data_IF_246685463689
#
_entry.id   IF_246685463689
#
_cell.length_a   1.000
_cell.length_b   1.000
_cell.length_c   1.000
_cell.angle_alpha   90.00
_cell.angle_beta   90.00
_cell.angle_gamma   90.00
#
_symmetry.space_group_name_H-M   'P 1'
#
loop_
_entity.id
_entity.type
_entity.pdbx_description
1 polymer ?
#
# COMPACT_ATOMS: atom_id res chain seq x y z
N UNK A 1 -13.34 7.37 -18.80
CA UNK A 1 -11.96 7.43 -19.17
C UNK A 1 -10.76 6.43 -19.84
N UNK A 2 -9.97 6.37 -20.01
CA UNK A 2 -9.28 5.21 -21.00
C UNK A 2 -8.54 4.62 -19.72
N UNK A 3 -8.23 3.42 -19.51
CA UNK A 3 -7.55 2.57 -18.34
C UNK A 3 -5.72 3.21 -18.75
N UNK A 4 -5.30 3.17 -17.37
CA UNK A 4 -4.16 3.25 -17.56
C UNK A 4 -2.76 3.01 -18.80
N UNK A 5 -2.21 3.78 -19.33
CA UNK A 5 -2.01 3.40 -20.96
C UNK A 5 -0.34 3.80 -20.88
N UNK A 6 -0.06 3.46 -21.50
CA UNK A 6 1.43 4.17 -22.04
C UNK A 6 2.95 3.64 -20.79
N UNK A 7 3.62 4.67 -20.34
CA UNK A 7 4.89 4.55 -19.97
C UNK A 7 3.85 4.13 -18.54
N UNK A 8 2.78 4.53 -17.77
CA UNK A 8 2.36 4.77 -16.63
C UNK A 8 1.95 2.95 -16.12
N UNK A 9 1.25 2.11 -17.62
CA UNK A 9 1.15 1.37 -17.13
C UNK A 9 2.34 0.16 -16.97
N UNK A 10 3.18 0.81 -18.48
CA UNK A 10 4.61 -0.27 -18.22
C UNK A 10 5.41 -0.07 -16.70
N UNK A 11 5.17 0.87 -16.44
CA UNK A 11 5.90 1.01 -14.62
C UNK A 11 4.65 0.28 -13.87
N UNK A 12 3.67 0.38 -13.70
CA UNK A 12 3.16 -0.33 -12.83
C UNK A 12 3.43 -1.95 -13.05
N UNK A 13 3.18 -2.52 -14.17
CA UNK A 13 3.81 -3.55 -14.83
C UNK A 13 4.95 -4.70 -13.97
N UNK A 14 6.00 -3.10 -14.34
CA UNK A 14 7.05 -3.48 -14.03
C UNK A 14 7.69 -3.53 -12.45
N UNK A 15 6.61 -3.37 -11.60
CA UNK A 15 6.72 -3.70 -9.95
C UNK A 15 7.10 -2.92 -9.57
N UNK A 16 6.54 -1.85 -8.54
CA UNK A 16 7.36 -0.83 -8.36
C UNK A 16 6.84 -0.88 -6.40
N UNK A 17 7.32 -0.14 -5.78
CA UNK A 17 7.13 0.39 -3.99
C UNK A 17 5.94 1.34 -3.80
N UNK A 18 4.96 0.74 -3.45
CA UNK A 18 4.15 1.52 -3.16
C UNK A 18 3.81 2.15 -1.76
N UNK A 19 4.48 2.78 -0.79
CA UNK A 19 4.22 2.84 0.79
C UNK A 19 2.47 3.47 0.72
N UNK A 20 2.02 2.79 1.80
CA UNK A 20 0.50 3.16 2.56
C UNK A 20 0.86 4.61 2.83
N UNK A 21 0.85 5.52 2.65
CA UNK A 21 1.15 6.84 3.58
C UNK A 21 0.73 6.80 4.91
N UNK A 22 1.39 7.10 5.87
CA UNK A 22 0.59 7.75 7.31
C UNK A 22 0.54 9.22 6.92
N UNK A 23 -0.60 9.29 8.13
CA UNK A 23 -0.90 10.39 8.21
C UNK A 23 -0.30 11.41 9.82
N UNK A 24 0.41 12.42 9.32
CA UNK A 24 1.20 13.18 10.65
C UNK A 24 0.21 14.07 11.01
N UNK A 25 -0.03 14.09 12.06
CA UNK A 25 -0.89 14.82 13.18
C UNK A 25 -0.32 15.03 14.06
N UNK A 26 -0.87 16.31 15.01
CA UNK A 26 -0.05 16.88 16.19
C UNK A 26 -1.15 16.16 17.36
N UNK A 27 -0.03 16.35 18.31
CA UNK A 27 -0.44 16.10 19.64
C UNK A 27 -2.25 16.64 20.23
N UNK A 28 -3.14 17.30 19.26
CA UNK A 28 -4.30 17.77 19.06
C UNK A 28 -4.94 17.31 18.33
N UNK A 29 -4.12 16.78 17.20
CA UNK A 29 -5.04 15.39 16.33
C UNK A 29 -5.30 16.98 15.17
N UNK A 30 -4.24 17.63 14.96
CA UNK A 30 -5.07 18.35 13.93
C UNK A 30 -3.63 17.90 12.77
N UNK A 31 -4.28 17.82 11.69
CA UNK A 31 -2.96 17.73 10.21
C UNK A 31 -1.67 18.59 10.23
N UNK A 32 -0.99 17.85 10.77
CA UNK A 32 0.70 18.62 10.51
C UNK A 32 1.11 18.21 9.11
N UNK A 33 0.84 19.52 7.94
CA UNK A 33 1.15 19.58 7.09
C UNK A 33 2.98 19.53 6.81
N UNK A 34 3.32 20.28 7.85
CA UNK A 34 5.08 20.46 7.75
C UNK A 34 5.73 18.64 7.78
N UNK A 35 5.33 18.13 8.64
CA UNK A 35 5.40 16.57 9.12
C UNK A 35 4.70 15.90 7.68
N UNK A 36 3.52 15.61 7.31
CA UNK A 36 3.17 15.64 5.67
C UNK A 36 3.72 15.68 4.68
N UNK A 37 4.08 16.56 4.60
CA UNK A 37 5.39 17.14 3.20
C UNK A 37 6.50 16.40 3.58
N UNK A 38 6.88 16.05 4.51
CA UNK A 38 8.20 15.45 5.20
C UNK A 38 8.51 14.31 4.42
N UNK A 39 6.99 13.72 5.19
CA UNK A 39 6.66 12.49 4.93
C UNK A 39 6.79 11.66 3.42
N UNK A 40 6.20 13.08 2.49
CA UNK A 40 6.08 12.53 1.15
C UNK A 40 7.45 12.79 0.43
N UNK A 41 8.17 13.76 0.65
CA UNK A 41 9.34 14.01 0.40
C UNK A 41 10.15 12.68 0.65
N UNK A 42 10.46 12.35 1.78
CA UNK A 42 11.23 11.10 2.12
C UNK A 42 10.77 9.73 1.16
N UNK A 43 9.32 9.78 1.07
CA UNK A 43 8.90 8.51 -0.14
C UNK A 43 9.73 8.81 -1.28
N UNK A 44 9.56 10.07 -1.94
CA UNK A 44 9.79 10.84 -3.18
C UNK A 44 11.60 10.33 -3.43
N UNK A 45 12.22 10.68 -1.92
CA UNK A 45 14.04 10.52 -1.99
C UNK A 45 14.27 8.93 -2.08
N UNK A 46 13.56 8.30 -1.07
CA UNK A 46 13.69 7.24 -1.49
C UNK A 46 13.80 5.80 -2.21
N UNK A 47 12.84 7.16 -3.41
CA UNK A 47 12.75 5.79 -4.75
C UNK A 47 11.85 5.35 -5.04
N UNK A 48 10.74 5.49 -4.27
CA UNK A 48 9.33 4.81 -4.32
C UNK A 48 9.04 4.82 -5.92
N UNK A 49 8.47 3.95 -6.30
CA UNK A 49 7.52 4.46 -7.90
C UNK A 49 6.14 4.80 -7.88
N UNK A 50 5.44 5.08 -6.56
CA UNK A 50 4.13 5.19 -6.24
C UNK A 50 4.07 5.56 -4.90
N UNK A 51 2.34 5.98 -4.44
CA UNK A 51 2.40 6.43 -3.37
C UNK A 51 0.30 6.39 -3.49
N UNK A 52 0.47 5.33 -2.14
CA UNK A 52 -0.89 5.56 -1.63
C UNK A 52 -1.56 6.24 -0.62
N UNK A 53 -2.24 7.17 -0.80
CA UNK A 53 -3.09 8.20 0.33
C UNK A 53 -4.33 7.94 0.31
N UNK A 54 -4.93 8.21 1.46
CA UNK A 54 -6.02 7.69 1.88
C UNK A 54 -6.61 6.30 2.44
N UNK A 55 -5.61 5.86 2.74
CA UNK A 55 -5.70 4.05 2.36
C UNK A 55 -5.14 4.07 4.29
N UNK A 56 -5.89 2.50 4.85
CA UNK A 56 -5.49 1.93 5.85
C UNK A 56 -4.57 2.89 7.09
N UNK A 57 -3.20 3.37 6.61
CA UNK A 57 -2.29 3.97 7.36
C UNK A 57 -2.43 5.36 7.54
N UNK A 58 -3.40 5.98 6.63
CA UNK A 58 -3.65 7.40 6.53
C UNK A 58 -4.89 7.54 7.23
N UNK A 59 -5.25 6.41 8.15
CA UNK A 59 -6.80 6.34 8.73
C UNK A 59 -7.91 6.48 8.09
N UNK A 60 -8.57 5.71 8.20
CA UNK A 60 -10.02 6.05 7.45
C UNK A 60 -10.63 6.55 8.04
N UNK A 61 -10.79 7.02 9.76
CA UNK A 61 -11.41 8.41 9.81
C UNK A 61 -11.57 9.69 8.90
N UNK A 62 -10.70 9.78 8.08
CA UNK A 62 -10.56 10.85 7.15
C UNK A 62 -11.64 10.75 6.23
N UNK A 63 -12.11 10.07 5.53
CA UNK A 63 -13.11 9.97 4.28
C UNK A 63 -14.55 10.28 5.44
N UNK A 64 -14.44 10.35 6.77
CA UNK A 64 -15.72 10.97 7.56
C UNK A 64 -15.99 12.43 7.10
N UNK A 65 -17.12 13.26 6.54
CA UNK A 65 -16.93 14.70 6.33
C UNK A 65 -16.94 15.21 7.61
N UNK A 66 -17.09 15.12 8.72
CA UNK A 66 -17.24 15.43 10.42
C UNK A 66 -15.97 16.02 10.29
N UNK A 67 -14.60 15.04 10.40
CA UNK A 67 -12.97 15.38 10.31
C UNK A 67 -12.57 16.06 8.92
N UNK A 68 -13.14 16.21 7.67
CA UNK A 68 -13.06 16.39 6.24
C UNK A 68 -11.35 16.72 5.99
N UNK A 69 -10.59 16.01 6.19
CA UNK A 69 -8.89 15.58 6.29
C UNK A 69 -8.81 15.15 4.43
N UNK A 70 -9.84 14.59 4.25
CA UNK A 70 -9.38 13.39 2.83
C UNK A 70 -9.25 14.63 1.54
N UNK A 71 -9.74 15.45 1.22
CA UNK A 71 -9.44 16.52 0.37
C UNK A 71 -7.84 17.49 0.52
N UNK A 72 -7.89 17.29 1.59
CA UNK A 72 -6.48 18.45 2.16
C UNK A 72 -5.33 17.53 2.05
N UNK A 73 -5.53 16.08 2.73
CA UNK A 73 -4.33 15.22 2.74
C UNK A 73 -4.68 14.29 1.31
N UNK A 74 -5.20 14.64 0.35
CA UNK A 74 -4.89 14.01 -1.33
C UNK A 74 -4.27 15.33 -1.46
N UNK A 75 -4.64 16.31 -1.96
CA UNK A 75 -4.03 17.66 -2.66
C UNK A 75 -2.51 17.89 -2.22
N UNK A 76 -2.64 17.48 -0.86
CA UNK A 76 -0.96 18.31 0.05
C UNK A 76 0.02 16.72 -0.69
N UNK A 77 -0.22 16.04 -0.68
CA UNK A 77 0.74 14.64 -0.67
C UNK A 77 0.81 14.72 -2.51
N UNK A 78 -0.31 15.01 -3.01
CA UNK A 78 -0.21 15.62 -4.78
C UNK A 78 0.49 16.21 -4.73
N UNK A 79 0.53 17.56 -4.50
CA UNK A 79 1.12 18.67 -4.63
C UNK A 79 2.96 18.44 -4.23
N UNK A 80 3.15 17.73 -3.05
CA UNK A 80 4.31 17.35 -2.59
C UNK A 80 5.46 16.80 -3.98
N UNK A 81 4.13 15.45 -4.03
CA UNK A 81 4.89 14.60 -5.19
C UNK A 81 5.24 15.24 -6.94
N UNK A 82 4.28 16.01 -7.04
CA UNK A 82 4.49 16.94 -8.32
C UNK A 82 5.68 17.79 -8.08
N UNK A 83 6.31 18.56 -7.06
CA UNK A 83 7.03 19.59 -6.42
C UNK A 83 8.20 18.56 -6.72
N UNK A 84 8.87 17.65 -6.16
CA UNK A 84 9.66 16.14 -6.14
C UNK A 84 10.18 15.80 -7.62
N UNK A 85 8.98 15.80 -8.31
CA UNK A 85 9.21 15.05 -9.69
C UNK A 85 9.31 16.11 -10.87
N UNK A 86 8.92 17.46 -10.48
CA UNK A 86 10.14 18.35 -11.28
C UNK A 86 10.92 18.48 -11.00
N UNK A 87 11.85 18.32 -9.89
CA UNK A 87 13.32 18.05 -9.46
C UNK A 87 13.82 17.13 -10.55
N UNK A 88 12.98 15.67 -9.96
CA UNK A 88 13.76 14.16 -10.34
C UNK A 88 12.64 13.27 -11.00
N UNK A 89 12.88 14.16 -12.50
CA UNK A 89 11.24 13.18 -13.32
C UNK A 89 11.67 11.90 -13.51
N UNK A 90 10.50 11.42 -13.28
CA UNK A 90 10.66 9.56 -12.94
C UNK A 90 8.59 9.54 -13.20
N UNK A 91 8.55 8.32 -13.85
CA UNK A 91 7.26 7.45 -13.84
C UNK A 91 6.79 7.27 -12.38
N UNK A 92 5.64 7.95 -11.78
CA UNK A 92 5.30 7.53 -10.41
C UNK A 92 3.22 7.79 -10.48
N UNK A 93 3.17 6.46 -9.60
CA UNK A 93 1.85 5.93 -9.64
C UNK A 93 1.43 6.52 -8.19
N UNK A 94 0.60 7.55 -8.38
CA UNK A 94 -0.50 8.06 -7.57
C UNK A 94 -1.79 7.39 -7.23
N UNK A 95 -1.83 6.64 -6.13
CA UNK A 95 -2.97 6.09 -6.08
C UNK A 95 -3.93 6.36 -4.82
N UNK A 96 -4.91 7.20 -4.63
CA UNK A 96 -6.34 7.30 -3.71
C UNK A 96 -7.01 6.10 -3.42
N UNK A 97 -7.06 6.22 -1.98
CA UNK A 97 -8.02 5.36 -1.20
C UNK A 97 -9.37 5.56 -1.58
N UNK A 98 -10.22 4.67 -1.89
CA UNK A 98 -11.83 5.07 -2.15
C UNK A 98 -12.52 4.16 -1.31
N UNK A 99 -13.29 4.20 -0.54
CA UNK A 99 -14.27 3.65 0.53
C UNK A 99 -15.82 4.10 -0.05
N UNK A 100 -16.54 3.30 1.20
CA UNK A 100 -17.43 3.67 1.43
C UNK A 100 -18.62 2.91 0.35
N UNK A 101 -20.45 3.48 0.41
CA UNK A 101 -21.30 3.05 -0.05
C UNK A 101 -21.18 3.74 -1.77
N UNK A 102 -21.46 2.97 -2.44
CA UNK A 102 -21.32 3.66 -4.11
C UNK A 102 -21.49 5.19 -4.60
N UNK A 103 -22.68 6.36 -3.62
CA UNK A 103 -22.67 7.25 -3.71
C UNK A 103 -21.24 7.69 -2.75
N UNK A 104 -20.82 7.64 -1.98
CA UNK A 104 -19.29 8.33 -1.81
C UNK A 104 -17.99 7.71 -2.52
N UNK A 105 -18.41 6.33 -2.99
CA UNK A 105 -17.11 6.18 -4.03
C UNK A 105 -17.00 6.95 -4.96
N UNK A 106 -18.27 7.12 -5.20
CA UNK A 106 -18.03 7.87 -6.79
C UNK A 106 -17.83 9.59 -6.19
N UNK A 107 -17.66 10.12 -5.35
CA UNK A 107 -17.47 11.38 -4.93
C UNK A 107 -15.93 11.43 -4.40
N UNK A 108 -15.58 10.49 -3.91
CA UNK A 108 -14.08 10.65 -3.48
C UNK A 108 -13.12 9.98 -4.67
N UNK A 109 -13.73 8.78 -6.00
CA UNK A 109 -12.98 8.78 -7.25
C UNK A 109 -12.87 9.58 -8.08
N UNK A 110 -14.16 10.81 -8.38
CA UNK A 110 -13.90 12.01 -8.69
C UNK A 110 -13.11 13.25 -8.00
N UNK A 111 -12.85 12.98 -6.94
CA UNK A 111 -12.28 13.95 -6.47
C UNK A 111 -10.38 13.93 -6.46
N UNK A 112 -10.10 12.30 -6.34
CA UNK A 112 -8.91 11.12 -6.51
C UNK A 112 -8.48 12.64 -7.81
N UNK A 113 -9.53 12.39 -9.05
CA UNK A 113 -9.33 12.14 -10.53
C UNK A 113 -8.82 13.93 -10.31
N UNK A 114 -9.43 14.67 -9.78
CA UNK A 114 -9.36 16.56 -9.97
C UNK A 114 -7.84 16.57 -9.45
N UNK A 115 -7.63 15.90 -7.87
CA UNK A 115 -5.91 15.95 -7.62
C UNK A 115 -4.74 15.69 -8.26
N UNK A 116 -5.70 14.50 -9.60
CA UNK A 116 -4.39 13.92 -10.18
C UNK A 116 -3.99 12.67 -10.13
N UNK A 117 -4.77 11.78 -9.12
CA UNK A 117 -4.39 10.42 -9.17
C UNK A 117 -4.81 9.39 -10.27
N UNK A 118 -4.17 8.69 -10.39
CA UNK A 118 -4.28 7.52 -11.50
C UNK A 118 -5.06 6.47 -11.07
N UNK A 119 -5.03 5.96 -9.81
CA UNK A 119 -6.09 4.75 -9.59
C UNK A 119 -6.90 4.67 -8.41
N UNK A 120 -7.95 4.50 -8.66
CA UNK A 120 -8.55 3.92 -6.80
C UNK A 120 -8.24 2.71 -6.36
N UNK A 121 -7.61 2.71 -5.03
CA UNK A 121 -7.91 1.37 -4.31
C UNK A 121 -8.74 1.18 -3.78
N UNK A 122 -10.05 0.33 -4.66
CA UNK A 122 -11.53 0.64 -3.86
C UNK A 122 -11.71 -0.16 -2.57
N UNK A 123 -12.24 -0.12 -2.00
CA UNK A 123 -11.99 -0.97 -0.67
C UNK A 123 -13.75 -1.22 -0.91
N UNK A 124 -14.15 -2.25 -0.57
CA UNK A 124 -15.62 -2.83 -0.20
C UNK A 124 -15.98 -3.21 1.17
N UNK A 125 -15.39 -2.68 1.93
CA UNK A 125 -15.35 -2.98 3.35
C UNK A 125 -16.63 -2.75 3.82
N UNK A 126 -16.92 -1.53 3.26
CA UNK A 126 -18.74 -0.49 3.89
C UNK A 126 -19.65 -1.45 3.50
N UNK A 127 -19.44 -2.21 2.14
CA UNK A 127 -20.33 -3.50 1.61
C UNK A 127 -20.70 -4.45 2.27
N UNK A 128 -21.25 -5.05 3.41
CA UNK A 128 -21.04 -5.82 4.60
C UNK A 128 -21.42 -6.84 4.22
N UNK A 129 -22.68 -6.84 3.39
CA UNK A 129 -23.85 -7.96 3.00
C UNK A 129 -24.28 -8.06 1.81
N UNK A 130 -23.70 -7.29 0.77
CA UNK A 130 -24.20 -7.28 -0.16
C UNK A 130 -23.45 -8.30 -1.03
N UNK A 131 -24.09 -8.76 -2.05
CA UNK A 131 -23.92 -10.02 -2.87
C UNK A 131 -22.72 -9.30 -3.80
N UNK A 132 -22.04 -10.61 -4.09
CA UNK A 132 -21.34 -10.47 -5.69
C UNK A 132 -21.48 -9.64 -6.53
N UNK A 133 -23.00 -9.46 -7.18
CA UNK A 133 -23.68 -9.28 -8.08
C UNK A 133 -23.87 -7.23 -8.28
N UNK A 134 -23.76 -7.22 -6.77
CA UNK A 134 -24.17 -5.68 -6.43
C UNK A 134 -22.63 -5.17 -6.01
N UNK A 135 -21.52 -6.15 -5.29
CA UNK A 135 -20.69 -5.69 -5.31
C UNK A 135 -19.61 -5.69 -6.48
N UNK A 136 -20.13 -5.81 -7.85
CA UNK A 136 -19.56 -5.83 -8.81
C UNK A 136 -19.90 -5.05 -9.46
N UNK A 137 -21.36 -4.12 -9.45
CA UNK A 137 -22.08 -3.05 -10.12
C UNK A 137 -21.32 -2.32 -8.97
N UNK A 138 -21.03 -1.92 -7.89
CA UNK A 138 -20.41 -1.25 -7.36
C UNK A 138 -19.08 -0.57 -8.03
N UNK A 139 -18.46 -1.93 -7.66
CA UNK A 139 -16.98 -1.81 -8.94
C UNK A 139 -17.10 -1.41 -9.86
N UNK A 140 -17.70 -1.28 -10.75
CA UNK A 140 -17.80 -1.22 -12.43
C UNK A 140 -18.48 0.38 -12.34
N UNK A 141 -18.96 0.73 -11.30
CA UNK A 141 -19.41 2.43 -11.32
C UNK A 141 -18.17 3.11 -11.07
N UNK A 142 -17.50 3.00 -10.31
CA UNK A 142 -16.26 3.60 -9.70
C UNK A 142 -15.46 3.16 -10.89
N UNK A 143 -15.33 2.20 -11.77
CA UNK A 143 -14.67 1.69 -12.50
C UNK A 143 -14.75 2.73 -14.15
N UNK A 144 -15.55 3.61 -14.03
CA UNK A 144 -16.02 4.48 -15.09
C UNK A 144 -15.60 5.19 -14.74
N UNK A 145 -15.17 5.72 -13.64
CA UNK A 145 -14.63 7.11 -12.94
C UNK A 145 -13.18 7.42 -12.95
N UNK A 146 -12.97 6.22 -12.42
CA UNK A 146 -11.00 6.04 -12.30
C UNK A 146 -10.47 4.63 -12.23
N UNK A 147 -9.78 4.41 -12.96
CA UNK A 147 -8.87 3.16 -13.37
C UNK A 147 -8.70 2.53 -11.64
N UNK A 148 -9.19 1.16 -11.53
CA UNK A 148 -9.47 0.44 -10.47
C UNK A 148 -7.97 -0.77 -9.72
N UNK A 149 -7.57 0.08 -8.78
CA UNK A 149 -6.48 -0.82 -8.21
C UNK A 149 -7.41 -1.61 -6.95
N UNK A 150 -8.09 -3.27 -7.30
CA UNK A 150 -8.77 -3.67 -6.71
C UNK A 150 -7.80 -3.98 -5.36
N UNK A 151 -8.77 -4.44 -3.79
CA UNK A 151 -8.19 -4.13 -2.65
C UNK A 151 -8.74 -5.55 -2.12
N UNK A 152 -7.64 -6.48 -1.90
CA UNK A 152 -8.28 -7.53 -0.85
C UNK A 152 -8.02 -7.19 0.65
N UNK A 153 -9.02 -6.64 1.58
CA UNK A 153 -8.31 -6.36 2.38
C UNK A 153 -8.84 -7.11 4.17
N UNK A 154 -7.73 -7.62 4.67
CA UNK A 154 -8.39 -8.74 5.60
C UNK A 154 -9.07 -8.49 6.51
N UNK A 155 -10.00 -9.62 6.46
CA UNK A 155 -10.94 -9.18 7.85
C UNK A 155 -10.73 -8.51 9.14
N UNK A 156 -9.89 -8.66 9.63
CA UNK A 156 -9.05 -8.51 11.18
C UNK A 156 -8.94 -6.88 11.13
N UNK A 157 -8.80 -5.90 10.26
CA UNK A 157 -9.07 -4.48 9.87
C UNK A 157 -9.95 -4.42 9.61
N UNK A 158 -11.14 -5.03 9.27
CA UNK A 158 -12.61 -4.56 8.71
C UNK A 158 -12.52 -4.75 7.46
N UNK A 159 -12.03 -5.42 6.38
CA UNK A 159 -11.89 -6.01 5.39
C UNK A 159 -13.56 -7.18 5.48
N UNK A 160 -13.59 -7.89 4.18
CA UNK A 160 -14.03 -8.93 3.95
C UNK A 160 -13.58 -10.29 3.15
N UNK A 161 -14.39 -11.18 3.91
CA UNK A 161 -14.15 -12.38 2.94
C UNK A 161 -14.98 -12.09 1.40
N UNK A 162 -14.07 -12.38 0.42
CA UNK A 162 -14.37 -12.40 -0.85
C UNK A 162 -14.07 -13.56 -2.03
N UNK A 163 -14.75 -14.02 -2.54
CA UNK A 163 -15.29 -15.14 -3.31
C UNK A 163 -13.89 -15.35 -4.31
N UNK A 164 -13.49 -16.52 -4.66
CA UNK A 164 -13.34 -17.00 -6.44
C UNK A 164 -13.96 -16.24 -7.17
N UNK A 165 -15.21 -16.58 -6.82
CA UNK A 165 -16.26 -16.08 -8.53
C UNK A 165 -16.29 -14.49 -7.93
N UNK A 166 -16.06 -13.96 -7.27
CA UNK A 166 -16.04 -12.40 -6.72
C UNK A 166 -14.60 -12.07 -7.82
N UNK A 167 -13.41 -11.96 -7.50
CA UNK A 167 -12.36 -12.13 -8.42
C UNK A 167 -12.57 -11.97 -9.16
N UNK A 168 -12.87 -13.72 -9.76
CA UNK A 168 -12.72 -13.72 -11.20
C UNK A 168 -13.75 -13.08 -12.18
N UNK A 169 -14.79 -12.63 -11.63
CA UNK A 169 -15.69 -11.62 -11.88
C UNK A 169 -15.29 -10.42 -12.41
N UNK A 170 -14.54 -9.58 -10.96
CA UNK A 170 -14.14 -8.65 -11.04
C UNK A 170 -12.98 -8.46 -11.57
N UNK A 171 -11.81 -8.74 -12.02
CA UNK A 171 -10.68 -9.17 -12.80
C UNK A 171 -11.11 -9.08 -14.69
N UNK A 172 -12.65 -9.39 -14.92
CA UNK A 172 -13.07 -8.73 -16.51
C UNK A 172 -13.80 -7.32 -16.40
N UNK A 173 -13.77 -6.94 -15.42
CA UNK A 173 -13.97 -5.26 -15.85
C UNK A 173 -13.08 -4.34 -16.23
N UNK A 174 -13.07 -3.77 -17.74
CA UNK A 174 -12.10 -3.22 -18.27
C UNK A 174 -11.48 -2.65 -18.03
N UNK A 175 -11.56 -1.88 -17.00
CA UNK A 175 -10.61 -0.83 -16.13
C UNK A 175 -10.13 -1.04 -14.70
N UNK A 176 -9.88 -2.43 -14.85
CA UNK A 176 -8.71 -2.97 -13.54
C UNK A 176 -7.91 -3.21 -14.37
N UNK A 177 -6.66 -2.07 -13.60
CA UNK A 177 -5.21 -2.02 -13.75
C UNK A 177 -4.46 -2.96 -13.14
N UNK A 178 -4.72 -3.11 -11.63
CA UNK A 178 -3.92 -3.88 -10.87
C UNK A 178 -5.13 -4.19 -9.44
N UNK A 179 -4.44 -5.05 -8.80
CA UNK A 179 -5.00 -5.77 -7.17
C UNK A 179 -4.07 -5.65 -6.35
N UNK A 180 -4.11 -5.30 -4.96
CA UNK A 180 -3.24 -5.54 -3.95
C UNK A 180 -4.44 -6.79 -3.10
N UNK A 181 -3.21 -7.32 -3.33
CA UNK A 181 -4.23 -9.20 -2.40
C UNK A 181 -3.21 -8.92 -0.99
N UNK A 182 -4.02 -8.76 -0.27
CA UNK A 182 -3.98 -8.13 1.40
C UNK A 182 -4.28 -9.46 2.62
N UNK A 183 -5.03 -10.60 1.96
CA UNK A 183 -5.73 -11.25 3.31
C UNK A 183 -5.42 -11.67 4.47
N UNK A 184 -4.25 -12.20 3.91
CA UNK A 184 -3.28 -12.57 4.78
C UNK A 184 -3.49 -14.18 5.14
N UNK A 185 -3.49 -14.46 4.08
CA UNK A 185 -4.34 -15.76 3.75
C UNK A 185 -3.98 -16.58 2.53
N UNK A 186 -2.83 -17.80 2.51
CA UNK A 186 -2.09 -18.25 1.30
C UNK A 186 -3.75 -18.90 0.16
N UNK A 187 -4.52 -19.05 1.13
CA UNK A 187 -5.31 -20.20 -0.27
C UNK A 187 -5.99 -19.04 -0.64
N UNK A 188 -6.93 -17.66 0.50
CA UNK A 188 -7.17 -16.53 -0.34
C UNK A 188 -6.19 -15.54 -1.64
N UNK A 189 -4.94 -15.63 -1.09
CA UNK A 189 -3.90 -15.29 -1.96
C UNK A 189 -3.94 -15.35 -3.42
N UNK A 190 -4.12 -17.32 -3.25
CA UNK A 190 -4.21 -17.91 -4.61
C UNK A 190 -5.04 -17.66 -5.69
N UNK A 191 -6.41 -17.91 -4.88
CA UNK A 191 -7.94 -17.70 -5.07
C UNK A 191 -7.81 -16.85 -6.11
N UNK A 192 -7.16 -15.00 -5.68
CA UNK A 192 -7.04 -14.28 -6.70
C UNK A 192 -6.21 -14.09 -7.76
N UNK A 193 -5.06 -14.91 -7.45
CA UNK A 193 -4.01 -15.26 -8.89
C UNK A 193 -4.80 -15.87 -9.37
N UNK A 194 -5.23 -16.92 -9.38
CA UNK A 194 -5.94 -17.90 -10.02
C UNK A 194 -7.08 -17.36 -10.65
N UNK A 195 -8.06 -16.71 -10.11
CA UNK A 195 -8.63 -15.39 -10.71
C UNK A 195 -8.57 -14.96 -12.14
N UNK A 196 -7.37 -13.96 -11.92
CA UNK A 196 -6.85 -13.49 -12.83
C UNK A 196 -6.03 -13.94 -14.10
N UNK A 197 -5.80 -15.47 -14.23
CA UNK A 197 -5.35 -16.25 -14.51
C UNK A 197 -6.58 -16.92 -15.57
N UNK A 198 -7.44 -17.35 -14.66
CA UNK A 198 -8.58 -18.03 -15.79
C UNK A 198 -9.70 -16.50 -16.61
N UNK A 199 -9.03 -15.09 -15.99
CA UNK A 199 -9.77 -14.48 -16.82
C UNK A 199 -8.81 -13.82 -18.45
N UNK A 200 -7.63 -14.22 -18.12
CA UNK A 200 -6.80 -14.30 -19.09
C UNK A 200 -5.88 -13.01 -19.39
N UNK A 201 -6.37 -12.49 -18.03
CA UNK A 201 -5.83 -10.91 -17.89
C UNK A 201 -4.41 -10.85 -17.12
N UNK A 202 -3.54 -11.95 -16.88
CA UNK A 202 -2.12 -11.63 -16.53
C UNK A 202 -1.46 -10.93 -16.75
N UNK A 203 -1.67 -10.39 -18.26
CA UNK A 203 -0.49 -9.45 -18.89
C UNK A 203 -1.34 -8.24 -18.91
N UNK A 204 -2.30 -7.58 -18.28
CA UNK A 204 -3.12 -6.69 -18.20
C UNK A 204 -3.42 -5.97 -16.34
N UNK A 205 -3.93 -6.83 -15.69
CA UNK A 205 -3.69 -6.67 -14.29
C UNK A 205 -2.25 -6.76 -13.68
N UNK A 206 -1.89 -5.91 -12.80
CA UNK A 206 -0.41 -5.83 -11.89
C UNK A 206 -1.27 -6.42 -10.91
N UNK A 207 -0.35 -7.43 -10.32
CA UNK A 207 -0.79 -8.14 -8.98
C UNK A 207 0.62 -7.44 -7.97
N UNK A 208 0.09 -7.17 -7.06
CA UNK A 208 0.54 -6.46 -5.77
C UNK A 208 0.41 -7.16 -4.61
N UNK A 209 1.72 -7.50 -3.73
CA UNK A 209 1.51 -8.22 -2.44
C UNK A 209 0.76 -6.99 -1.43
N UNK A 210 0.33 -7.03 -0.33
CA UNK A 210 -0.20 -6.14 0.77
C UNK A 210 -0.45 -7.57 2.00
N UNK A 211 -0.03 -8.93 1.82
CA UNK A 211 0.18 -9.79 2.70
C UNK A 211 1.71 -9.07 3.44
N UNK A 212 1.42 -8.32 4.58
CA UNK A 212 3.02 -7.65 5.24
C UNK A 212 3.46 -8.92 6.11
N UNK A 213 2.64 -10.45 6.36
CA UNK A 213 3.40 -11.38 7.06
C UNK A 213 3.84 -12.18 5.99
N UNK A 214 3.68 -11.83 5.07
CA UNK A 214 4.56 -12.54 3.60
C UNK A 214 5.25 -11.97 2.62
N UNK A 215 5.88 -10.84 2.89
CA UNK A 215 6.24 -9.96 1.64
C UNK A 215 7.41 -10.33 0.94
N UNK A 216 8.47 -10.98 1.36
CA UNK A 216 9.86 -11.54 0.25
C UNK A 216 8.98 -12.45 -0.77
N UNK A 217 8.73 -13.52 0.37
CA UNK A 217 8.28 -14.84 -0.49
C UNK A 217 7.32 -14.38 -1.23
N UNK A 218 5.74 -13.06 -0.92
CA UNK A 218 5.02 -13.57 -2.17
C UNK A 218 5.98 -12.69 -3.88
N UNK A 219 6.87 -11.97 -3.08
CA UNK A 219 7.72 -11.25 -4.41
C UNK A 219 9.06 -12.13 -4.84
N UNK A 220 9.21 -13.47 -4.65
CA UNK A 220 10.03 -14.33 -4.95
C UNK A 220 9.20 -15.12 -6.05
N UNK A 221 7.92 -15.75 -5.62
CA UNK A 221 7.09 -16.78 -5.62
C UNK A 221 6.89 -16.26 -7.44
N UNK A 222 7.25 -17.61 -8.24
CA UNK A 222 6.31 -17.79 -9.53
C UNK A 222 5.18 -18.53 -8.96
N UNK A 223 3.68 -18.25 -9.17
CA UNK A 223 2.38 -18.83 -9.26
C UNK A 223 2.39 -19.37 -11.13
N UNK A 224 2.50 -20.54 -10.72
CA UNK A 224 2.09 -21.22 -11.93
C UNK A 224 0.79 -21.79 -11.61
N UNK A 225 0.03 -20.61 -12.27
CA UNK A 225 -1.91 -20.71 -12.66
C UNK A 225 -2.51 -21.73 -14.02
N UNK A 226 -2.44 -22.54 -14.50
CA UNK A 226 -2.84 -22.98 -16.04
C UNK A 226 -4.24 -22.36 -15.43
N UNK A 227 -4.79 -21.39 -17.01
CA UNK A 227 -4.74 -21.60 -18.17
C UNK A 227 -3.54 -20.33 -18.53
N UNK A 228 -2.77 -19.62 -17.20
CA UNK A 228 -2.04 -18.78 -18.07
C UNK A 228 -1.10 -19.25 -18.53
N UNK A 229 -0.08 -18.92 -20.03
CA UNK A 229 0.83 -19.26 -20.53
C UNK A 229 1.85 -19.23 -19.88
N UNK A 230 2.39 -18.14 -18.61
CA UNK A 230 3.06 -18.49 -18.20
C UNK A 230 3.24 -18.10 -16.65
N UNK A 231 3.98 -18.61 -15.57
CA UNK A 231 3.63 -17.93 -14.41
C UNK A 231 3.28 -16.43 -13.93
N UNK A 232 1.74 -16.20 -13.20
CA UNK A 232 1.66 -15.00 -13.18
C UNK A 232 2.66 -14.32 -11.42
N UNK A 233 2.94 -13.29 -11.43
CA UNK A 233 3.79 -12.60 -10.31
C UNK A 233 3.11 -12.04 -9.31
N UNK A 234 3.40 -11.78 -7.92
CA UNK A 234 3.13 -10.52 -7.55
C UNK A 234 4.35 -9.54 -7.86
N UNK A 235 4.18 -8.70 -8.70
CA UNK A 235 5.31 -7.96 -9.15
C UNK A 235 5.63 -6.49 -8.40
N UNK A 236 5.26 -6.16 -7.17
CA UNK A 236 5.50 -5.05 -6.25
C UNK A 236 4.28 -5.16 -5.01
N UNK A 237 4.69 -4.62 -4.11
CA UNK A 237 3.65 -4.25 -3.01
C UNK A 237 3.37 -3.13 -2.73
N UNK A 238 2.12 -2.63 -2.78
CA UNK A 238 1.23 -1.67 -1.92
C UNK A 238 1.03 -2.33 -0.46
N UNK A 239 1.96 -1.64 0.38
CA UNK A 239 1.72 -2.46 2.06
C UNK A 239 2.39 -1.35 3.18
N UNK A 240 1.21 -1.25 3.91
CA UNK A 240 1.67 -0.84 5.57
C UNK A 240 3.33 -0.75 5.62
N UNK A 241 3.58 -1.98 5.90
CA UNK A 241 5.23 -2.10 6.56
C UNK A 241 5.86 -0.83 6.14
N UNK A 242 5.87 -1.04 4.22
CA UNK A 242 6.79 -0.20 3.47
C UNK A 242 6.70 1.70 3.70
N UNK A 243 5.48 1.96 4.64
CA UNK A 243 5.66 3.05 4.91
C UNK A 243 7.26 3.28 6.05
N UNK A 244 7.37 2.77 6.36
CA UNK A 244 8.97 2.57 7.50
C UNK A 244 10.01 2.07 6.66
N UNK A 245 11.55 2.40 6.86
CA UNK A 245 12.27 2.11 6.43
C UNK A 245 12.65 1.91 4.49
N UNK A 246 11.73 2.95 4.19
CA UNK A 246 11.28 2.73 2.90
C UNK A 246 12.93 2.76 1.57
N UNK A 247 13.62 3.42 2.37
CA UNK A 247 14.66 3.13 1.31
C UNK A 247 15.15 1.68 1.03
N UNK A 248 15.27 0.92 1.75
CA UNK A 248 16.17 -0.32 2.10
C UNK A 248 14.96 -1.32 1.80
N UNK A 249 13.55 -1.18 1.61
CA UNK A 249 12.20 -1.66 0.74
C UNK A 249 12.70 -1.28 -0.95
N UNK A 250 13.27 -0.06 -1.06
CA UNK A 250 13.77 0.05 -2.88
C UNK A 250 14.75 -0.79 -2.75
N UNK A 251 15.72 -0.85 -2.29
CA UNK A 251 16.86 -1.33 -2.50
C UNK A 251 16.82 -3.05 -2.58
N UNK A 252 15.73 -3.60 -1.57
CA UNK A 252 15.73 -4.82 -1.79
C UNK A 252 14.61 -5.29 -3.05
N UNK A 253 13.60 -4.85 -3.28
CA UNK A 253 12.85 -5.12 -4.17
C UNK A 253 13.78 -4.89 -6.16
N UNK A 254 14.36 -3.98 -5.88
CA UNK A 254 15.36 -3.50 -7.31
C UNK A 254 16.47 -4.71 -6.76
N UNK A 255 16.76 -5.09 -6.11
CA UNK A 255 17.64 -6.63 -6.13
C UNK A 255 17.01 -7.85 -6.50
N UNK A 256 15.83 -7.56 -6.30
CA UNK A 256 15.10 -9.38 -6.44
C UNK A 256 14.98 -8.91 -8.00
N UNK A 257 13.94 -7.93 -8.29
CA UNK A 257 14.31 -7.84 -9.86
C UNK A 257 15.48 -8.22 -10.82
N UNK A 258 16.21 -7.48 -10.17
CA UNK A 258 17.82 -7.67 -10.68
C UNK A 258 18.12 -9.01 -11.08
N UNK A 259 18.01 -9.74 -9.32
CA UNK A 259 18.56 -11.12 -9.77
C UNK A 259 17.57 -12.08 -10.40
N UNK A 260 16.42 -11.60 -10.79
CA UNK A 260 15.58 -12.04 -11.43
C UNK A 260 15.84 -11.90 -12.85
N UNK A 261 15.83 -11.28 -13.25
CA UNK A 261 16.52 -10.77 -14.70
C UNK A 261 17.75 -11.66 -15.18
N UNK A 262 18.39 -11.72 -14.21
CA UNK A 262 19.86 -12.65 -14.71
C UNK A 262 20.18 -13.86 -14.48
N UNK A 263 18.83 -14.47 -13.77
CA UNK A 263 18.59 -15.80 -13.35
C UNK A 263 19.68 -16.52 -11.99
N UNK A 264 19.88 -15.29 -11.40
CA UNK A 264 20.89 -15.55 -10.09
C UNK A 264 20.02 -15.29 -8.93
N UNK A 265 18.58 -15.52 -8.91
CA UNK A 265 17.75 -15.09 -8.15
C UNK A 265 17.92 -16.17 -6.67
N UNK A 266 18.29 -16.13 -5.49
CA UNK A 266 18.88 -16.58 -4.24
C UNK A 266 17.67 -16.86 -3.69
N UNK A 267 16.66 -17.79 -3.79
CA UNK A 267 15.98 -17.90 -3.21
C UNK A 267 15.69 -18.84 -1.65
N UNK A 268 17.08 -18.85 -1.29
CA UNK A 268 17.58 -19.32 0.13
C UNK A 268 17.89 -18.19 1.27
N UNK A 269 18.75 -17.55 0.67
CA UNK A 269 18.69 -15.41 1.01
C UNK A 269 17.71 -15.07 1.37
N UNK A 270 16.96 -15.17 0.24
CA UNK A 270 15.12 -14.05 -0.23
C UNK A 270 14.42 -15.00 1.10
N UNK A 271 14.58 -16.35 1.60
CA UNK A 271 13.33 -16.68 2.60
C UNK A 271 13.67 -16.40 3.64
N UNK A 272 15.30 -16.56 4.29
CA UNK A 272 15.48 -16.33 5.31
C UNK A 272 15.35 -14.78 5.77
N UNK A 273 15.73 -13.47 4.67
CA UNK A 273 15.50 -12.36 4.72
C UNK A 273 13.74 -11.96 4.86
N UNK A 274 13.21 -12.46 4.60
CA UNK A 274 11.59 -12.58 4.61
C UNK A 274 11.30 -13.08 6.03
N UNK A 275 11.87 -13.87 6.63
CA UNK A 275 11.96 -14.07 8.53
C UNK A 275 12.25 -12.51 9.18
N UNK A 276 13.17 -12.14 8.51
CA UNK A 276 13.32 -10.78 9.44
C UNK A 276 12.38 -10.02 9.43
N UNK A 277 12.03 -10.12 7.98
CA UNK A 277 11.08 -8.54 7.89
C UNK A 277 9.50 -8.80 8.23
N UNK A 278 9.23 -10.18 8.09
CA UNK A 278 8.06 -10.54 9.01
C UNK A 278 8.57 -10.33 10.34
N UNK A 279 9.14 -10.95 11.35
CA UNK A 279 9.39 -10.34 12.52
C UNK A 279 9.48 -9.11 12.71
N UNK A 280 9.90 -7.85 11.96
CA UNK A 280 9.66 -6.84 12.20
C UNK A 280 8.19 -6.56 12.11
N UNK A 281 7.58 -6.69 11.15
CA UNK A 281 6.51 -6.62 11.34
C UNK A 281 5.78 -6.16 11.96
N UNK A 282 5.53 -7.73 12.53
CA UNK A 282 4.89 -8.20 13.41
C UNK A 282 5.39 -7.11 14.95
N UNK A 283 6.76 -6.91 15.42
CA UNK A 283 6.88 -5.79 16.41
C UNK A 283 5.88 -4.26 15.43
N UNK A 284 5.61 -4.13 14.98
CA UNK A 284 5.15 -2.59 14.19
C UNK A 284 3.63 -2.59 13.88
N UNK A 285 3.06 -3.86 13.81
CA UNK A 285 1.39 -4.31 12.92
C UNK A 285 1.01 -5.16 14.56
N UNK A 286 1.57 -5.58 15.75
CA UNK A 286 1.41 -5.74 16.42
C UNK A 286 0.03 -6.92 16.47
N UNK A 287 0.30 -8.17 15.78
CA UNK A 287 -0.38 -9.18 15.50
C UNK A 287 -0.61 -9.77 16.65
N UNK A 288 -0.17 -10.04 17.72
CA UNK A 288 -0.24 -10.11 19.35
C UNK A 288 -1.61 -9.87 20.07
N UNK A 289 -2.10 -8.38 19.54
CA UNK A 289 -2.73 -7.39 20.24
C UNK A 289 -4.10 -7.50 19.06
N UNK A 290 -4.18 -8.17 17.84
CA UNK A 290 -5.14 -7.99 16.97
C UNK A 290 -4.92 -6.78 16.15
N UNK A 291 -3.45 -6.32 15.82
CA UNK A 291 -3.60 -4.97 14.75
C UNK A 291 -4.00 -3.92 15.82
N UNK A 292 -3.79 -3.84 17.13
CA UNK A 292 -4.66 -3.03 17.70
C UNK A 292 -3.64 -1.73 17.32
N UNK A 293 -2.21 -1.88 17.40
CA UNK A 293 -0.81 -0.96 17.91
C UNK A 293 -0.35 -0.86 16.36
N UNK A 294 -1.15 -1.08 15.09
CA UNK A 294 -0.49 -1.22 13.92
C UNK A 294 -0.19 0.61 13.21
N UNK A 295 -1.25 1.14 13.37
CA UNK A 295 -0.88 2.29 13.32
C UNK A 295 -0.24 3.44 13.97
N UNK A 296 -0.24 2.93 15.29
CA UNK A 296 0.67 3.57 16.18
C UNK A 296 2.22 2.87 15.90
N UNK A 297 2.33 1.94 16.10
CA UNK A 297 3.60 1.24 15.83
C UNK A 297 4.42 1.60 14.46
N UNK A 298 3.76 1.94 13.30
CA UNK A 298 4.06 2.55 12.37
C UNK A 298 4.59 3.90 12.33
N UNK A 299 3.89 4.78 13.29
CA UNK A 299 3.71 6.59 13.67
C UNK A 299 5.13 6.66 14.52
N UNK A 300 5.42 5.62 15.28
CA UNK A 300 6.53 5.31 16.22
C UNK A 300 8.09 4.81 15.90
N UNK A 301 7.86 4.69 14.57
CA UNK A 301 9.30 4.12 13.74
C UNK A 301 9.41 4.93 13.48
N UNK A 302 8.42 5.63 12.54
CA UNK A 302 8.93 7.58 11.95
C UNK A 302 8.48 8.22 13.08
N UNK A 303 8.63 8.47 14.00
CA UNK A 303 9.13 9.32 15.37
C UNK A 303 10.73 9.05 15.48
N UNK A 304 10.57 7.95 15.67
CA UNK A 304 12.36 7.28 15.77
C UNK A 304 12.62 8.19 15.37
N UNK A 305 12.91 8.80 13.38
CA UNK A 305 13.52 9.01 12.47
C UNK A 305 13.38 10.41 12.22
N UNK A 306 12.66 10.81 13.39
CA UNK A 306 12.45 12.68 13.32
C UNK A 306 11.47 12.81 11.91
N UNK A 307 10.62 11.76 11.25
CA UNK A 307 9.34 11.86 10.24
C UNK A 307 8.31 12.45 10.95
N UNK A 308 7.72 12.47 12.65
CA UNK A 308 6.71 12.81 13.05
C UNK A 308 7.20 13.24 14.27
N UNK A 309 6.24 13.87 14.95
CA UNK A 309 6.40 14.50 16.16
C UNK A 309 6.41 13.37 17.01
N UNK A 310 5.05 12.46 16.86
CA UNK A 310 4.42 11.57 18.10
C UNK A 310 3.77 10.37 17.38
N UNK A 311 3.57 9.46 17.80
CA UNK A 311 2.50 8.19 17.72
C UNK A 311 0.99 8.49 17.56
N UNK A 312 0.67 9.75 17.10
CA UNK A 312 -0.49 10.28 17.35
C UNK A 312 -1.29 9.86 16.83
N UNK A 313 -2.95 8.79 16.53
CA UNK A 313 -3.76 8.78 15.42
C UNK A 313 -4.79 9.49 15.49
N UNK A 314 -5.76 9.87 14.84
CA UNK A 314 -6.83 10.72 15.07
C UNK A 314 -7.84 10.14 15.91
N UNK A 315 -8.02 8.88 15.55
CA UNK A 315 -8.70 8.02 17.02
C UNK A 315 -7.73 7.73 18.03
N UNK A 316 -8.07 8.54 19.14
CA UNK A 316 -7.36 8.42 20.44
C UNK A 316 -7.35 7.01 21.45
N UNK A 317 -8.18 6.27 20.62
CA UNK A 317 -8.14 4.63 21.38
C UNK A 317 -6.77 3.99 20.24
N UNK A 318 -6.20 4.60 19.25
CA UNK A 318 -5.37 3.73 18.42
C UNK A 318 -4.26 4.60 19.02
N UNK A 319 -3.40 3.57 19.92
CA UNK A 319 -2.34 3.76 20.03
C UNK A 319 -1.42 2.70 20.51
N UNK A 320 -0.35 2.90 21.25
CA UNK A 320 1.04 1.31 21.25
C UNK A 320 0.31 0.75 22.39
N UNK A 321 0.68 -0.58 22.29
CA UNK A 321 0.02 -1.70 22.91
C UNK A 321 0.56 -1.97 23.83
N UNK A 322 0.66 -2.67 25.06
CA UNK A 322 1.27 -2.91 26.39
C UNK A 322 2.80 -3.66 24.83
N UNK A 323 4.07 -3.57 25.77
CA UNK A 323 5.12 -4.11 25.09
C UNK A 323 5.60 -4.05 23.74
N UNK A 324 4.49 -3.11 23.04
CA UNK A 324 4.91 -2.95 21.96
C UNK A 324 6.16 -2.14 21.54
N UNK A 325 6.48 -1.41 22.43
CA UNK A 325 7.91 -0.34 22.56
C UNK A 325 8.93 -0.93 22.50
N UNK A 326 8.96 -2.06 23.41
CA UNK A 326 10.09 -3.17 23.68
C UNK A 326 10.43 -4.39 22.33
N UNK A 327 9.30 -4.22 22.13
CA UNK A 327 9.37 -5.00 20.86
C UNK A 327 9.68 -4.42 19.39
N UNK A 328 9.98 -3.24 19.07
CA UNK A 328 10.21 -2.16 18.06
C UNK A 328 11.76 -1.98 18.49
N UNK A 329 12.21 -1.94 20.49
CA UNK A 329 13.04 -1.67 20.09
C UNK A 329 14.23 -2.96 20.05
N UNK A 330 13.55 -4.28 20.27
CA UNK A 330 13.96 -5.50 20.21
C UNK A 330 14.62 -5.90 18.63
N UNK A 331 13.60 -5.17 17.68
CA UNK A 331 13.59 -5.65 16.12
C UNK A 331 14.81 -4.68 15.61
N UNK A 332 15.11 -3.21 15.90
CA UNK A 332 16.10 -2.17 16.08
C UNK A 332 17.23 -3.27 16.14
N UNK A 333 17.34 -3.58 17.19
CA UNK A 333 18.51 -4.15 17.82
C UNK A 333 19.37 -5.64 16.67
N UNK A 334 18.10 -5.90 16.34
CA UNK A 334 18.20 -7.67 16.14
C UNK A 334 18.56 -7.35 14.18
N UNK A 335 17.82 -6.42 13.89
CA UNK A 335 18.06 -6.03 12.33
C UNK A 335 18.33 -4.70 11.80
N UNK A 336 19.85 -4.02 12.34
CA UNK A 336 20.34 -2.70 11.47
C UNK A 336 20.39 -2.75 10.50
N UNK A 337 20.35 -3.74 9.58
CA UNK A 337 20.78 -3.78 7.76
C UNK A 337 19.22 -3.48 7.34
N UNK A 338 17.65 -3.28 8.40
CA UNK A 338 16.83 -3.03 7.20
C UNK A 338 16.33 -1.82 7.59
N UNK A 339 16.62 -0.81 8.41
CA UNK A 339 16.45 0.45 8.59
C UNK A 339 17.37 1.41 7.83
N UNK A 340 16.92 2.82 7.71
CA UNK A 340 17.22 3.71 6.90
C UNK A 340 17.43 4.77 7.83
N UNK A 341 17.73 4.42 9.22
CA UNK A 341 18.05 5.78 9.58
C UNK A 341 18.86 7.19 9.15
N UNK A 342 20.21 6.28 8.74
CA UNK A 342 21.29 6.88 8.31
C UNK A 342 20.78 8.28 7.04
N UNK A 343 20.40 7.35 6.21
CA UNK A 343 19.59 7.54 5.18
C UNK A 343 18.80 8.80 5.22
N UNK A 344 17.45 9.14 6.09
CA UNK A 344 16.93 9.96 6.90
C UNK A 344 17.70 10.83 7.42
N UNK A 345 18.88 10.79 8.52
CA UNK A 345 19.44 11.64 9.10
C UNK A 345 19.93 12.24 8.36
N UNK A 346 20.70 12.14 6.76
CA UNK A 346 21.04 12.92 6.26
C UNK A 346 20.48 14.18 5.50
N UNK A 347 19.14 13.40 5.47
CA UNK A 347 18.08 14.93 4.90
C UNK A 347 16.75 15.29 5.06
N UNK A 348 16.65 14.82 6.89
CA UNK A 348 15.23 15.26 7.38
C UNK A 348 15.20 16.70 7.76
N UNK A 349 16.07 17.57 7.66
CA UNK A 349 15.95 19.19 7.64
C UNK A 349 15.90 19.59 6.33
N UNK A 350 16.35 19.24 5.46
CA UNK A 350 15.71 19.46 3.93
C UNK A 350 13.89 19.12 3.71
N UNK A 351 13.79 18.20 4.20
CA UNK A 351 12.32 17.72 4.14
C UNK A 351 11.51 18.43 5.04
N UNK A 352 11.96 18.95 5.97
CA UNK A 352 11.17 19.63 7.09
C UNK A 352 11.17 21.09 6.54
N UNK A 353 11.79 21.60 5.86
CA UNK A 353 11.62 22.95 5.36
C UNK A 353 10.34 23.26 4.23
#
# INVERSE_FOLDING_TARGET
>A
MSALQGEMAQHLHAGVVIPAHPLAVTATRQLDERYQRALTRYYCAAGVGGLAVGVHTTQFEIHDPKVGLLAPVLELASQTIDEALRVNPRPFIKVAGVIGRTEQALREAALAVDYGYHAGLLSVAALKTETDDELLDHCRRVAEVIPLFGFYLQPAVGGRVLSYNFWRRFAELPNVVAIKIAPFDRYRTLDVVRAVADAGRGGEIALYTGNDDNIVADLITDFDCPPAPTPLRLVGGLLGHWAVWTQRVVEMLTTIQCQRRTGELDYAHWLAYGVQVTDANAAFFDPAHNFHGCIAGIHEVLRRQGLMQGHWCLNPNESLSPGQLEEIDRVYRAYPHLHDDEFVAQHLDEWLR
#
